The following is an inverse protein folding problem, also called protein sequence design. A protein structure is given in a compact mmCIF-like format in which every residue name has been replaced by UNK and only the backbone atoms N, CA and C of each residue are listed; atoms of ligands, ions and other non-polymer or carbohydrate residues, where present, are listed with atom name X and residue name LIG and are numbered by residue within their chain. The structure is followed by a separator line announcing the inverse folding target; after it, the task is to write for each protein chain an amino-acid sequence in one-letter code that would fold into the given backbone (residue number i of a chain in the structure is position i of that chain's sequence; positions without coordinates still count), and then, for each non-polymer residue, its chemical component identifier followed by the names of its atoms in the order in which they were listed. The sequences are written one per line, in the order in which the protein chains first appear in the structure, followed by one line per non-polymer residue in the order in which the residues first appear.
data_IF_629031673904
#
_entry.id   IF_629031673904
#
_cell.length_a   1.000
_cell.length_b   1.000
_cell.length_c   1.000
_cell.angle_alpha   90.00
_cell.angle_beta   90.00
_cell.angle_gamma   90.00
#
_symmetry.space_group_name_H-M   'P 1'
#
loop_
_entity.id
_entity.type
_entity.pdbx_description
1 polymer ?
#
# COMPACT_ATOMS: atom_id res chain seq x y z
N UNK A 1 -6.66 -31.64 -61.29
CA UNK A 1 -5.80 -32.82 -60.72
C UNK A 1 -4.32 -32.50 -59.74
N UNK A 2 -3.72 -31.49 -60.06
CA UNK A 2 -2.55 -30.26 -60.04
C UNK A 2 -2.88 -29.10 -59.09
N UNK A 3 -3.80 -28.69 -59.45
CA UNK A 3 -4.16 -27.34 -58.36
C UNK A 3 -4.80 -27.81 -57.16
N UNK A 4 -5.37 -28.99 -56.67
CA UNK A 4 -5.42 -29.78 -55.26
C UNK A 4 -4.58 -29.99 -54.37
N UNK A 5 -3.21 -30.24 -55.19
CA UNK A 5 -2.36 -30.86 -54.60
C UNK A 5 -1.68 -29.99 -54.02
N UNK A 6 -1.58 -28.54 -54.37
CA UNK A 6 -1.00 -27.05 -53.61
C UNK A 6 -1.57 -26.91 -52.63
N UNK A 7 -2.91 -26.90 -52.39
CA UNK A 7 -3.16 -26.80 -51.22
C UNK A 7 -3.26 -27.21 -49.72
N UNK A 8 -2.63 -28.74 -50.22
CA UNK A 8 -2.07 -29.65 -48.78
C UNK A 8 -0.93 -29.82 -48.43
N UNK A 9 -0.01 -28.18 -49.29
CA UNK A 9 1.50 -28.15 -48.75
C UNK A 9 1.63 -27.33 -47.59
N UNK A 10 0.89 -26.43 -46.99
CA UNK A 10 1.15 -25.85 -46.43
C UNK A 10 0.48 -26.01 -44.70
N UNK A 11 -0.35 -26.85 -44.51
CA UNK A 11 -1.17 -27.37 -43.27
C UNK A 11 -0.08 -27.80 -42.73
N UNK A 12 0.11 -27.06 -41.30
CA UNK A 12 0.90 -27.47 -40.06
C UNK A 12 -0.14 -28.61 -39.54
N UNK A 13 0.72 -29.80 -39.19
CA UNK A 13 -0.08 -30.69 -38.53
C UNK A 13 -0.87 -30.50 -37.39
N UNK A 14 -1.73 -30.94 -36.72
CA UNK A 14 -2.16 -30.90 -35.51
C UNK A 14 -0.99 -30.86 -34.46
N UNK A 15 -0.45 -32.10 -34.55
CA UNK A 15 0.55 -32.36 -33.74
C UNK A 15 1.59 -31.11 -32.93
N UNK A 16 2.00 -30.66 -34.22
CA UNK A 16 3.45 -30.07 -34.30
C UNK A 16 2.54 -28.37 -34.27
N UNK A 17 1.11 -27.81 -34.61
CA UNK A 17 0.65 -26.78 -34.01
C UNK A 17 0.70 -26.85 -32.59
N UNK A 18 0.28 -27.73 -32.25
CA UNK A 18 -0.36 -27.78 -30.07
C UNK A 18 1.24 -27.96 -29.70
N UNK A 19 2.38 -28.26 -30.33
CA UNK A 19 3.68 -28.46 -29.54
C UNK A 19 4.19 -26.90 -29.97
N UNK A 20 4.19 -26.21 -30.93
CA UNK A 20 4.63 -24.65 -30.79
C UNK A 20 3.96 -23.75 -29.58
N UNK A 21 2.37 -23.80 -29.70
CA UNK A 21 1.52 -23.36 -29.17
C UNK A 21 1.75 -23.56 -27.24
N UNK A 22 2.16 -25.28 -27.23
CA UNK A 22 2.69 -25.57 -25.35
C UNK A 22 4.03 -24.57 -25.57
N UNK A 23 5.05 -24.64 -26.66
CA UNK A 23 6.43 -23.97 -25.74
C UNK A 23 5.97 -22.71 -26.07
N UNK A 24 5.34 -22.06 -27.14
CA UNK A 24 5.45 -20.63 -26.44
C UNK A 24 4.48 -20.16 -25.88
N UNK A 25 3.63 -20.97 -24.73
CA UNK A 25 2.76 -21.09 -23.75
C UNK A 25 3.93 -21.03 -22.34
N UNK A 26 4.92 -21.90 -22.35
CA UNK A 26 5.69 -22.25 -21.41
C UNK A 26 6.88 -21.09 -21.94
N UNK A 27 7.39 -20.76 -22.69
CA UNK A 27 8.05 -19.85 -22.88
C UNK A 27 8.18 -17.99 -22.35
N UNK A 28 6.89 -18.14 -22.80
CA UNK A 28 5.66 -16.43 -22.62
C UNK A 28 5.40 -16.39 -21.16
N UNK A 29 4.98 -17.47 -20.71
CA UNK A 29 4.64 -17.95 -19.30
C UNK A 29 5.69 -17.44 -18.36
N UNK A 30 7.29 -18.27 -18.75
CA UNK A 30 8.15 -18.01 -17.77
C UNK A 30 8.82 -16.51 -17.69
N UNK A 31 8.65 -16.01 -19.04
CA UNK A 31 9.24 -14.66 -19.31
C UNK A 31 8.44 -13.96 -18.36
N UNK A 32 7.15 -13.74 -18.54
CA UNK A 32 5.91 -12.99 -17.79
C UNK A 32 5.91 -13.01 -16.30
N UNK A 33 6.23 -14.19 -16.08
CA UNK A 33 6.76 -14.43 -14.27
C UNK A 33 7.48 -13.99 -14.14
N UNK A 34 8.94 -14.13 -14.65
CA UNK A 34 10.23 -13.10 -14.60
C UNK A 34 10.08 -11.83 -14.77
N UNK A 35 9.31 -11.44 -15.61
CA UNK A 35 8.88 -9.78 -15.54
C UNK A 35 8.26 -9.12 -14.49
N UNK A 36 7.33 -10.40 -13.66
CA UNK A 36 6.37 -9.67 -13.17
C UNK A 36 7.21 -9.46 -11.58
N UNK A 37 8.03 -10.83 -11.52
CA UNK A 37 8.48 -10.81 -10.26
C UNK A 37 9.92 -9.95 -9.77
N UNK A 38 10.28 -9.49 -10.87
CA UNK A 38 11.34 -8.68 -10.98
C UNK A 38 10.74 -7.24 -10.77
N UNK A 39 9.37 -6.83 -11.36
CA UNK A 39 8.52 -5.56 -10.96
C UNK A 39 8.70 -5.75 -9.82
N UNK A 40 7.70 -6.25 -9.33
CA UNK A 40 7.22 -6.44 -7.74
C UNK A 40 8.65 -6.10 -6.68
N UNK A 41 9.68 -7.23 -7.15
CA UNK A 41 10.62 -6.79 -6.06
C UNK A 41 11.99 -5.77 -5.96
N UNK A 42 11.35 -4.94 -7.10
CA UNK A 42 12.60 -3.98 -7.15
C UNK A 42 11.53 -3.14 -6.99
N UNK A 43 10.42 -3.02 -6.62
CA UNK A 43 9.18 -1.45 -6.24
C UNK A 43 8.98 -1.85 -5.11
N UNK A 44 8.94 -3.14 -4.36
CA UNK A 44 8.82 -3.36 -2.89
C UNK A 44 9.55 -4.12 -2.13
N UNK A 45 10.87 -4.00 -1.90
CA UNK A 45 12.06 -4.35 -1.49
C UNK A 45 11.58 -5.58 -0.31
N UNK A 46 10.46 -5.47 0.27
CA UNK A 46 9.99 -6.17 1.94
C UNK A 46 8.45 -7.25 1.64
N UNK A 47 7.98 -6.87 0.36
CA UNK A 47 7.04 -7.74 0.06
C UNK A 47 6.74 -8.74 0.58
N UNK A 48 5.62 -8.99 1.57
CA UNK A 48 4.97 -9.79 1.98
C UNK A 48 3.72 -10.76 1.57
N UNK A 49 3.33 -12.06 1.72
CA UNK A 49 2.76 -13.03 1.09
C UNK A 49 1.03 -12.43 1.84
N UNK A 50 1.31 -12.19 2.41
CA UNK A 50 -0.33 -11.23 3.19
C UNK A 50 -0.24 -10.02 2.32
N UNK A 51 0.67 -9.41 2.23
CA UNK A 51 0.09 -7.45 1.16
C UNK A 51 -0.24 -8.29 -0.07
N UNK A 52 0.16 -9.59 -0.32
CA UNK A 52 0.07 -10.10 -1.98
C UNK A 52 -1.39 -10.21 -1.79
N UNK A 53 -1.47 -11.23 -0.82
CA UNK A 53 -3.31 -12.29 -0.70
C UNK A 53 -4.64 -10.89 -0.25
N UNK A 54 -4.23 -9.61 0.24
CA UNK A 54 -4.65 -8.40 0.46
C UNK A 54 -5.40 -7.69 -0.32
N UNK A 55 -3.78 -7.45 -1.29
CA UNK A 55 -4.39 -6.82 -2.60
C UNK A 55 -5.19 -7.53 -3.46
N UNK A 56 -4.66 -8.85 -3.60
CA UNK A 56 -5.75 -9.82 -4.42
C UNK A 56 -7.22 -9.49 -4.02
N UNK A 57 -7.43 -9.12 -3.17
CA UNK A 57 -9.06 -9.42 -2.68
C UNK A 57 -9.46 -8.26 -2.26
N UNK A 58 -8.88 -6.88 -2.64
CA UNK A 58 -9.50 -5.63 -2.43
C UNK A 58 -9.47 -4.60 -3.50
N UNK A 59 -9.99 -3.55 -3.74
CA UNK A 59 -10.43 -2.97 -4.70
C UNK A 59 -9.34 -2.47 -5.13
N UNK A 60 -8.84 -2.41 -6.46
CA UNK A 60 -7.71 -1.70 -7.30
C UNK A 60 -8.30 -0.15 -7.58
N UNK A 61 -10.00 -0.19 -7.18
CA UNK A 61 -9.87 1.51 -7.60
C UNK A 61 -9.52 2.02 -6.74
N UNK A 62 -9.03 3.51 -7.13
CA UNK A 62 -7.93 3.95 -6.29
C UNK A 62 -6.51 4.31 -6.05
N UNK A 63 -6.23 2.91 -7.25
CA UNK A 63 -4.47 2.83 -7.17
C UNK A 63 -3.50 3.67 -8.23
N UNK A 64 -3.11 4.49 -7.44
CA UNK A 64 -2.01 5.61 -8.15
C UNK A 64 -1.60 5.64 -9.45
N UNK A 65 -1.38 6.55 -10.11
CA UNK A 65 -1.25 6.35 -11.49
C UNK A 65 0.22 6.22 -12.07
N UNK A 66 1.56 5.99 -11.23
CA UNK A 66 2.50 5.74 -11.40
C UNK A 66 2.89 4.12 -11.33
N UNK A 67 1.88 3.67 -10.21
CA UNK A 67 1.93 2.06 -10.04
C UNK A 67 1.19 1.69 -11.34
N UNK A 68 0.50 1.63 -11.89
CA UNK A 68 -0.21 1.43 -12.91
C UNK A 68 0.75 1.50 -14.20
N UNK A 69 1.32 2.44 -14.63
CA UNK A 69 2.10 3.06 -15.54
C UNK A 69 3.57 2.18 -15.72
N UNK A 70 3.47 1.42 -14.21
CA UNK A 70 5.23 0.86 -14.04
C UNK A 70 4.69 -0.71 -14.29
N UNK A 71 3.82 -0.38 -14.14
CA UNK A 71 3.03 -2.57 -14.60
C UNK A 71 3.53 -2.10 -16.05
N UNK A 72 2.77 -1.29 -17.03
CA UNK A 72 2.84 -1.18 -18.45
C UNK A 72 4.49 -1.29 -19.08
N UNK A 73 5.26 -0.43 -18.57
CA UNK A 73 6.33 -0.01 -19.19
C UNK A 73 7.48 -1.42 -18.52
N UNK A 74 7.15 -2.39 -17.40
CA UNK A 74 8.26 -3.01 -17.10
C UNK A 74 7.26 -4.45 -16.86
N UNK A 75 6.36 -4.74 -17.09
CA UNK A 75 5.25 -5.86 -17.39
C UNK A 75 4.97 -6.13 -18.68
N UNK A 76 3.80 -5.38 -19.11
CA UNK A 76 2.98 -5.34 -19.93
C UNK A 76 4.11 -5.58 -21.64
N UNK A 77 4.70 -4.21 -21.94
CA UNK A 77 5.52 -3.82 -23.07
C UNK A 77 6.62 -4.94 -23.37
N UNK A 78 7.34 -5.23 -22.21
CA UNK A 78 8.38 -5.90 -22.37
C UNK A 78 7.89 -7.59 -22.69
N UNK A 79 6.67 -7.93 -21.94
CA UNK A 79 6.16 -9.14 -22.09
C UNK A 79 5.48 -9.34 -23.50
N UNK A 80 4.96 -8.16 -24.00
CA UNK A 80 4.33 -8.14 -25.52
C UNK A 80 5.49 -8.54 -26.79
N UNK A 81 6.80 -7.69 -26.59
CA UNK A 81 7.51 -7.58 -28.05
C UNK A 81 8.03 -8.72 -26.89
N UNK A 82 8.20 -9.48 -26.13
CA UNK A 82 8.42 -10.54 -25.82
C UNK A 82 7.59 -12.02 -26.92
N UNK A 83 6.42 -11.84 -26.78
CA UNK A 83 5.45 -12.82 -27.35
C UNK A 83 5.70 -12.65 -28.83
N UNK A 84 5.61 -11.22 -29.50
CA UNK A 84 5.95 -11.05 -30.69
C UNK A 84 7.07 -12.19 -31.25
N UNK A 85 8.57 -11.57 -30.43
CA UNK A 85 9.83 -11.89 -30.98
C UNK A 85 9.60 -14.01 -30.68
N UNK A 86 9.22 -14.56 -29.84
CA UNK A 86 8.73 -15.80 -29.48
C UNK A 86 8.01 -16.09 -30.80
N UNK A 87 6.65 -15.29 -31.41
CA UNK A 87 5.85 -16.58 -32.46
C UNK A 87 7.27 -15.67 -33.88
N UNK A 88 7.97 -14.89 -34.21
CA UNK A 88 8.76 -14.74 -35.10
C UNK A 88 9.54 -16.15 -35.29
N UNK A 89 10.24 -16.44 -34.08
CA UNK A 89 11.46 -17.48 -34.25
C UNK A 89 10.47 -18.42 -34.44
N UNK A 90 9.18 -19.07 -33.70
CA UNK A 90 9.05 -20.32 -33.57
C UNK A 90 8.34 -20.67 -35.29
N UNK A 91 7.92 -19.32 -35.76
CA UNK A 91 7.69 -19.00 -37.22
C UNK A 91 8.43 -19.80 -37.80
N UNK A 92 9.71 -18.95 -37.87
CA UNK A 92 11.08 -19.08 -38.75
C UNK A 92 11.75 -20.44 -38.50
N UNK A 93 11.66 -21.31 -37.30
CA UNK A 93 11.74 -22.51 -37.25
C UNK A 93 10.95 -23.18 -37.72
N UNK A 94 9.57 -23.34 -37.79
CA UNK A 94 8.86 -24.30 -38.03
C UNK A 94 8.69 -25.40 -39.02
N UNK A 95 9.22 -25.10 -39.77
CA UNK A 95 9.82 -26.04 -41.07
C UNK A 95 10.94 -26.47 -40.70
N UNK A 96 11.99 -26.53 -39.94
CA UNK A 96 13.23 -26.58 -39.85
C UNK A 96 13.16 -27.98 -39.49
N UNK A 97 14.24 -29.26 -40.11
CA UNK A 97 14.53 -30.39 -39.89
C UNK A 97 14.54 -30.37 -38.14
N UNK A 98 15.40 -30.18 -37.77
CA UNK A 98 15.44 -30.30 -36.27
C UNK A 98 14.80 -29.81 -34.99
N UNK A 99 14.07 -28.83 -35.81
CA UNK A 99 12.58 -27.88 -34.60
C UNK A 99 12.55 -29.00 -33.28
N UNK A 100 12.09 -30.02 -33.30
CA UNK A 100 11.77 -30.81 -32.30
C UNK A 100 13.04 -30.85 -31.13
N UNK A 101 14.84 -30.65 -31.98
CA UNK A 101 15.16 -30.35 -30.78
C UNK A 101 15.90 -29.27 -30.06
N UNK A 102 15.58 -28.33 -31.20
CA UNK A 102 15.68 -26.77 -30.92
C UNK A 102 14.84 -26.73 -29.73
N UNK A 103 13.51 -26.71 -30.25
CA UNK A 103 12.55 -26.53 -28.84
C UNK A 103 12.59 -27.45 -27.46
N UNK A 104 12.70 -28.39 -27.82
CA UNK A 104 13.48 -29.06 -26.44
C UNK A 104 14.74 -28.36 -25.35
N UNK A 105 15.39 -28.07 -26.15
CA UNK A 105 16.55 -27.23 -25.66
C UNK A 105 16.16 -25.64 -24.73
N UNK A 106 14.96 -24.91 -25.78
CA UNK A 106 14.49 -24.08 -25.64
C UNK A 106 13.63 -24.20 -24.39
N UNK A 107 12.60 -25.41 -24.24
CA UNK A 107 11.74 -25.33 -23.40
C UNK A 107 12.76 -25.84 -21.97
N UNK A 108 13.39 -26.42 -21.83
CA UNK A 108 14.29 -26.39 -21.20
C UNK A 108 14.97 -25.52 -20.39
N UNK A 109 15.40 -24.36 -20.82
CA UNK A 109 15.71 -23.06 -20.45
C UNK A 109 15.03 -22.24 -20.03
N UNK A 110 13.53 -22.58 -20.74
CA UNK A 110 12.29 -21.96 -20.06
C UNK A 110 11.74 -22.48 -18.86
N UNK A 111 12.20 -23.96 -18.37
CA UNK A 111 11.80 -24.93 -17.49
C UNK A 111 12.49 -23.93 -16.55
N UNK A 112 14.22 -23.98 -16.55
CA UNK A 112 15.03 -23.52 -15.65
C UNK A 112 14.58 -21.94 -15.40
N UNK A 113 14.01 -21.04 -16.08
CA UNK A 113 14.00 -19.63 -15.40
C UNK A 113 13.01 -19.47 -15.01
N UNK A 114 11.40 -20.68 -15.29
CA UNK A 114 10.53 -20.43 -14.47
C UNK A 114 10.86 -20.92 -12.79
N UNK A 115 11.28 -22.34 -12.81
CA UNK A 115 11.80 -22.92 -11.80
C UNK A 115 12.89 -21.86 -10.92
N UNK A 116 13.59 -21.04 -11.11
CA UNK A 116 14.53 -19.93 -10.33
C UNK A 116 13.84 -18.67 -10.54
N UNK A 117 12.76 -18.25 -11.12
CA UNK A 117 11.84 -17.11 -10.27
C UNK A 117 10.90 -17.45 -9.66
N UNK A 118 10.29 -18.92 -9.29
CA UNK A 118 9.77 -19.41 -8.65
C UNK A 118 9.89 -19.45 -7.24
N UNK A 119 11.48 -20.25 -7.43
CA UNK A 119 12.24 -20.06 -6.01
C UNK A 119 12.85 -18.52 -5.30
N UNK A 120 13.38 -18.06 -6.33
CA UNK A 120 13.30 -16.42 -6.00
C UNK A 120 12.09 -16.05 -5.24
N UNK A 121 10.64 -16.01 -5.56
CA UNK A 121 9.69 -15.58 -5.34
C UNK A 121 9.23 -16.09 -4.02
N UNK A 122 9.51 -17.55 -4.00
CA UNK A 122 9.43 -18.47 -2.79
C UNK A 122 10.36 -17.83 -0.94
N UNK A 123 11.30 -17.48 -1.62
CA UNK A 123 12.33 -17.08 -0.54
C UNK A 123 12.06 -15.51 -0.38
N UNK A 124 12.04 -14.39 -1.41
CA UNK A 124 11.66 -13.15 -1.14
C UNK A 124 9.80 -13.13 -0.42
N UNK A 125 9.18 -13.88 -0.90
CA UNK A 125 7.97 -13.44 0.55
C UNK A 125 7.97 -14.38 1.57
N UNK A 126 8.75 -14.81 1.92
CA UNK A 126 9.23 -16.05 2.78
C UNK A 126 7.89 -17.31 2.96
N UNK A 127 7.60 -17.17 1.85
CA UNK A 127 6.46 -18.30 1.72
C UNK A 127 6.09 -19.98 2.18
N UNK A 128 7.43 -20.01 2.78
CA UNK A 128 7.71 -21.34 4.02
C UNK A 128 7.70 -20.95 5.19
N UNK A 129 7.57 -19.60 6.21
CA UNK A 129 7.54 -19.81 7.32
C UNK A 129 5.86 -19.05 7.20
N UNK A 130 5.14 -18.24 5.83
CA UNK A 130 4.29 -17.87 5.96
C UNK A 130 3.08 -19.55 6.05
N UNK A 131 3.97 -20.65 5.27
CA UNK A 131 3.00 -21.80 5.02
C UNK A 131 2.88 -22.60 6.45
N UNK A 132 3.77 -22.11 7.68
CA UNK A 132 4.38 -22.69 8.62
C UNK A 132 2.91 -22.30 9.56
N UNK A 133 3.76 -20.98 9.38
CA UNK A 133 2.49 -19.84 10.66
C UNK A 133 0.95 -19.91 10.16
N UNK A 134 0.37 -20.31 8.63
CA UNK A 134 -0.77 -20.72 9.27
C UNK A 134 -0.98 -21.85 9.65
N UNK A 135 -0.52 -23.15 9.43
CA UNK A 135 -0.61 -24.37 10.29
C UNK A 135 -0.71 -24.01 11.61
N UNK A 136 -0.18 -23.14 11.99
CA UNK A 136 0.35 -23.11 13.38
C UNK A 136 -0.72 -22.28 14.57
N UNK A 137 -1.54 -23.12 15.19
CA UNK A 137 -2.15 -22.09 16.10
C UNK A 137 -1.62 -21.61 17.54
N UNK A 138 -2.34 -19.93 17.42
CA UNK A 138 -1.65 -19.37 18.82
C UNK A 138 -2.56 -18.80 19.88
N UNK A 139 -2.85 -18.66 20.83
CA UNK A 139 -3.71 -18.38 21.69
C UNK A 139 -3.30 -17.12 22.08
N UNK A 140 -2.50 -16.33 21.36
CA UNK A 140 -1.94 -15.34 22.14
C UNK A 140 -2.44 -14.19 21.72
N UNK A 141 -3.74 -14.15 21.20
CA UNK A 141 -4.56 -12.95 20.99
C UNK A 141 -5.78 -13.35 22.41
N UNK A 142 -5.82 -14.38 21.92
CA UNK A 142 -7.46 -15.10 22.49
C UNK A 142 -6.99 -14.52 24.68
N UNK A 143 -5.33 -14.86 24.89
CA UNK A 143 -5.06 -14.59 25.92
C UNK A 143 -4.92 -13.31 26.39
N UNK A 144 -4.15 -12.50 25.82
CA UNK A 144 -3.50 -11.41 26.23
C UNK A 144 -3.81 -10.07 25.33
N UNK A 145 -4.93 -10.28 24.35
CA UNK A 145 -5.97 -9.04 23.58
C UNK A 145 -6.90 -8.34 24.89
N UNK A 146 -7.00 -7.21 24.85
CA UNK A 146 -7.97 -6.43 25.45
C UNK A 146 -8.93 -6.38 25.49
N UNK A 147 -9.94 -7.28 24.88
CA UNK A 147 -11.07 -6.93 24.72
C UNK A 147 -12.24 -5.87 24.67
N UNK A 148 -12.48 -4.66 24.12
CA UNK A 148 -12.96 -3.48 24.47
C UNK A 148 -14.49 -3.53 25.14
N UNK A 149 -14.93 -4.70 24.37
CA UNK A 149 -16.77 -5.00 25.25
C UNK A 149 -16.43 -5.47 26.60
N UNK A 150 -15.36 -5.98 26.97
CA UNK A 150 -15.01 -6.06 28.52
C UNK A 150 -14.53 -5.35 29.31
N UNK A 151 -13.30 -4.64 28.40
CA UNK A 151 -12.37 -3.73 29.37
C UNK A 151 -13.75 -2.37 30.04
N UNK A 152 -13.27 -2.20 31.29
CA UNK A 152 -13.70 -1.30 31.66
C UNK A 152 -12.79 0.28 30.92
N UNK A 153 -13.66 1.13 30.07
CA UNK A 153 -13.62 2.59 29.42
C UNK A 153 -14.10 3.60 30.65
N UNK A 154 -12.89 4.49 31.00
CA UNK A 154 -14.25 5.87 31.63
C UNK A 154 -12.77 6.95 30.70
N UNK A 155 -14.38 7.47 30.62
CA UNK A 155 -14.63 8.89 30.11
C UNK A 155 -14.36 10.01 30.56
N UNK A 156 -13.39 10.81 30.33
CA UNK A 156 -13.46 12.44 31.44
C UNK A 156 -14.86 13.80 31.63
N UNK A 157 -15.41 14.15 32.28
CA UNK A 157 -16.81 14.43 32.03
C UNK A 157 -16.32 15.68 31.08
N UNK A 158 -15.07 16.39 30.46
CA UNK A 158 -14.67 16.88 29.94
C UNK A 158 -14.23 16.25 28.66
N UNK A 159 -14.33 15.97 27.63
CA UNK A 159 -13.57 15.06 26.15
C UNK A 159 -13.11 16.08 26.01
N UNK A 160 -11.53 15.12 25.39
CA UNK A 160 -10.87 16.17 24.77
C UNK A 160 -10.98 15.33 23.37
N UNK A 161 -10.60 17.03 22.71
CA UNK A 161 -10.64 16.27 20.84
C UNK A 161 -9.55 15.44 20.61
N UNK A 162 -9.76 14.79 19.43
CA UNK A 162 -8.63 13.78 19.15
C UNK A 162 -8.42 14.12 17.58
N UNK A 163 -6.95 14.29 17.30
CA UNK A 163 -6.27 14.88 15.82
C UNK A 163 -5.53 13.32 15.41
N UNK A 164 -5.78 12.40 14.64
CA UNK A 164 -5.19 11.56 14.12
C UNK A 164 -4.34 11.37 12.77
N UNK A 165 -2.76 11.40 12.95
CA UNK A 165 -2.47 11.50 12.11
C UNK A 165 -1.37 10.16 11.55
N UNK A 166 -2.26 9.68 10.49
CA UNK A 166 -1.12 8.57 9.59
C UNK A 166 0.13 9.22 8.54
N UNK A 167 1.14 9.03 8.78
CA UNK A 167 2.03 9.50 7.60
C UNK A 167 2.25 8.37 7.20
N UNK A 168 2.68 8.70 6.00
CA UNK A 168 2.63 6.99 4.69
C UNK A 168 4.24 6.86 4.55
N UNK A 169 4.62 5.85 4.83
CA UNK A 169 5.77 5.35 4.95
C UNK A 169 6.83 5.76 6.05
N UNK A 170 6.06 6.66 6.58
CA UNK A 170 7.27 7.80 7.93
C UNK A 170 7.37 6.79 8.72
N UNK A 171 9.09 6.57 8.81
CA UNK A 171 9.47 5.96 10.26
C UNK A 171 10.63 6.79 10.87
N UNK A 172 11.19 6.26 11.95
CA UNK A 172 12.17 6.88 12.72
C UNK A 172 13.66 6.28 11.85
N UNK A 173 13.69 5.79 11.08
CA UNK A 173 15.02 5.79 10.36
C UNK A 173 15.32 6.61 9.54
N UNK A 174 14.82 7.55 9.26
CA UNK A 174 14.97 8.86 8.38
C UNK A 174 15.53 10.07 9.31
N UNK A 175 15.40 9.87 10.54
CA UNK A 175 16.56 10.60 11.05
C UNK A 175 17.77 10.23 11.47
N UNK A 176 18.82 11.01 12.24
CA UNK A 176 20.16 10.34 12.34
C UNK A 176 20.70 9.39 12.78
N UNK A 177 21.25 8.87 12.76
CA UNK A 177 22.24 7.75 13.85
C UNK A 177 22.42 8.31 15.25
N UNK A 178 22.61 10.16 15.47
CA UNK A 178 22.97 10.04 16.67
C UNK A 178 21.60 10.66 17.27
N UNK A 179 20.48 11.12 16.40
CA UNK A 179 18.71 11.10 17.53
C UNK A 179 17.74 9.47 17.16
N UNK A 180 18.84 8.79 16.32
CA UNK A 180 18.21 7.39 16.69
C UNK A 180 17.84 6.54 15.49
N UNK A 181 17.66 7.35 14.74
CA UNK A 181 17.62 6.71 13.35
C UNK A 181 18.90 5.85 12.86
N UNK A 182 18.57 5.86 11.55
CA UNK A 182 19.34 4.69 10.26
C UNK A 182 20.55 5.65 9.08
N UNK A 183 20.01 6.81 8.95
CA UNK A 183 20.64 7.85 8.01
C UNK A 183 22.30 8.25 8.76
N UNK A 184 23.31 8.83 8.04
CA UNK A 184 24.09 9.60 8.38
C UNK A 184 23.86 11.18 8.83
N UNK A 185 23.02 11.41 7.57
CA UNK A 185 21.98 12.90 7.65
C UNK A 185 20.73 12.75 8.55
N UNK A 186 20.22 13.80 9.16
CA UNK A 186 19.04 13.65 9.18
C UNK A 186 18.01 14.08 8.39
N UNK A 187 17.10 13.23 7.48
CA UNK A 187 16.43 13.52 6.62
C UNK A 187 14.68 14.52 7.17
N UNK A 188 14.27 14.16 8.52
CA UNK A 188 12.79 14.46 8.72
C UNK A 188 13.79 15.26 10.22
N UNK A 189 14.66 16.48 9.90
CA UNK A 189 14.66 17.27 11.43
C UNK A 189 13.90 17.92 12.02
N UNK A 190 12.49 18.24 11.11
CA UNK A 190 11.54 18.93 11.90
C UNK A 190 10.81 17.51 13.18
N UNK A 191 10.27 16.73 12.51
CA UNK A 191 9.85 15.55 12.85
C UNK A 191 10.83 15.41 14.18
N UNK A 192 12.19 15.11 13.85
CA UNK A 192 12.68 14.46 14.79
C UNK A 192 12.95 14.91 16.40
N UNK A 193 12.81 16.48 15.43
CA UNK A 193 12.63 17.55 17.07
C UNK A 193 11.36 17.54 17.76
N UNK A 194 10.18 17.55 16.50
CA UNK A 194 8.61 17.33 17.65
C UNK A 194 8.46 15.87 18.65
N UNK A 195 9.41 14.96 18.13
CA UNK A 195 9.24 14.04 19.03
C UNK A 195 9.81 13.74 19.94
N UNK A 196 11.44 14.80 19.72
CA UNK A 196 11.87 14.54 20.98
C UNK A 196 11.45 15.57 22.53
N UNK A 197 10.60 16.56 21.70
CA UNK A 197 10.25 17.82 22.72
C UNK A 197 8.91 17.01 22.93
N UNK A 198 8.28 16.30 22.76
CA UNK A 198 6.77 15.89 22.98
C UNK A 198 7.18 14.78 23.44
N UNK A 199 5.74 13.66 24.30
CA UNK A 199 5.61 12.23 24.20
C UNK A 199 6.32 11.06 23.29
N UNK A 200 7.13 10.60 23.03
CA UNK A 200 7.59 9.64 21.84
C UNK A 200 7.67 8.05 22.67
N UNK A 201 7.81 7.27 21.52
CA UNK A 201 7.13 5.73 22.36
C UNK A 201 8.87 5.15 22.34
N UNK A 202 9.86 6.10 22.47
CA UNK A 202 11.28 4.97 22.54
C UNK A 202 11.52 4.40 23.82
N UNK A 203 10.28 4.17 24.78
CA UNK A 203 11.23 3.26 26.05
C UNK A 203 11.77 4.45 27.11
N UNK A 204 12.75 3.17 27.42
CA UNK A 204 13.92 4.33 28.30
C UNK A 204 14.97 4.61 27.57
N UNK A 205 14.94 5.06 26.15
CA UNK A 205 16.06 5.46 25.92
C UNK A 205 15.67 6.95 25.33
N UNK A 206 16.98 7.84 25.80
CA UNK A 206 16.96 9.12 25.21
C UNK A 206 17.09 9.69 23.40
N UNK A 207 17.54 8.82 23.06
CA UNK A 207 17.35 8.58 21.36
C UNK A 207 15.77 7.39 20.77
N UNK A 208 15.64 8.57 19.42
CA UNK A 208 14.39 7.77 18.91
C UNK A 208 14.82 6.62 18.91
N UNK A 209 13.40 5.60 19.38
CA UNK A 209 13.89 3.86 18.99
C UNK A 209 12.52 3.71 17.97
N UNK A 210 11.32 3.74 17.93
CA UNK A 210 10.28 4.19 17.32
C UNK A 210 10.03 2.66 18.17
N UNK A 211 8.30 2.36 16.93
CA UNK A 211 7.99 0.97 17.64
C UNK A 211 7.98 -0.15 16.68
N UNK A 212 7.85 -1.57 16.69
CA UNK A 212 8.31 -2.61 15.74
C UNK A 212 6.66 -2.78 15.38
N UNK A 213 6.29 -2.69 14.16
CA UNK A 213 5.56 -2.68 13.48
C UNK A 213 5.28 -4.64 13.30
N UNK A 214 4.32 -5.20 14.27
CA UNK A 214 3.81 -6.36 14.01
C UNK A 214 3.51 -6.50 12.48
N UNK A 215 3.48 -8.24 12.45
CA UNK A 215 2.86 -8.76 11.16
C UNK A 215 1.46 -8.66 11.11
N UNK A 216 1.11 -8.08 9.64
CA UNK A 216 -0.70 -7.51 9.32
C UNK A 216 -0.74 -6.16 10.19
N UNK A 217 0.37 -5.42 9.93
CA UNK A 217 0.74 -3.79 10.22
C UNK A 217 1.70 -3.29 9.71
N UNK A 218 2.04 -3.58 8.63
CA UNK A 218 3.68 -3.07 7.93
C UNK A 218 2.71 -2.52 6.68
N UNK A 219 1.85 -2.71 6.53
CA UNK A 219 1.08 -1.45 5.04
C UNK A 219 0.15 -0.76 5.44
N UNK A 220 -0.43 0.30 4.98
CA UNK A 220 -0.83 1.37 5.37
C UNK A 220 -2.26 1.27 6.03
N UNK A 221 -3.42 0.27 5.41
CA UNK A 221 -4.08 -0.07 5.78
C UNK A 221 -4.18 -1.55 7.08
N UNK A 222 -3.29 -2.12 7.19
CA UNK A 222 -2.78 -3.12 7.95
C UNK A 222 -2.43 -2.12 9.33
N UNK A 223 -1.74 -1.18 8.92
CA UNK A 223 -1.08 0.02 9.92
C UNK A 223 -2.45 0.49 10.62
N UNK A 224 -3.44 0.97 9.79
CA UNK A 224 -4.59 1.64 10.51
C UNK A 224 -5.37 1.10 11.44
N UNK A 225 -5.87 -0.64 10.42
CA UNK A 225 -6.51 -1.49 11.07
C UNK A 225 -5.68 -1.94 12.80
N UNK A 226 -4.77 -1.83 12.75
CA UNK A 226 -4.24 -2.59 14.36
C UNK A 226 -3.84 -1.11 15.21
N UNK A 227 -3.45 0.18 14.70
CA UNK A 227 -3.81 1.27 15.57
C UNK A 227 -5.38 1.61 16.44
N UNK A 228 -6.19 1.33 15.68
CA UNK A 228 -7.45 1.63 16.06
C UNK A 228 -8.10 0.09 16.78
N UNK A 229 -7.96 -0.70 16.45
CA UNK A 229 -8.49 -2.08 16.83
C UNK A 229 -7.42 -2.69 18.24
N UNK A 230 -5.98 -2.63 17.79
CA UNK A 230 -4.90 -3.38 18.66
C UNK A 230 -4.75 -4.68 18.14
N UNK A 231 -5.27 -4.97 16.72
CA UNK A 231 -5.17 -6.28 16.01
C UNK A 231 -4.35 -6.21 14.79
N UNK A 232 -3.69 -7.28 14.19
CA UNK A 232 -3.20 -7.38 12.98
C UNK A 232 -4.16 -7.46 11.94
N UNK A 233 -3.91 -7.13 10.39
CA UNK A 233 -5.15 -7.13 9.73
C UNK A 233 -4.69 -8.41 9.00
N UNK A 234 -5.53 -9.70 9.27
CA UNK A 234 -5.27 -10.90 8.83
C UNK A 234 -6.65 -11.17 7.91
N UNK A 235 -6.53 -11.66 6.83
CA UNK A 235 -7.82 -12.26 5.67
C UNK A 235 -7.69 -13.65 5.95
N UNK A 236 -8.38 -14.36 6.00
CA UNK A 236 -8.92 -16.00 5.47
C UNK A 236 -9.06 -15.66 4.24
N UNK A 237 -8.47 -16.62 4.25
CA UNK A 237 -8.47 -16.93 2.52
C UNK A 237 -9.62 -18.35 2.33
N UNK A 238 -9.83 -18.81 3.45
CA UNK A 238 -10.33 -20.00 2.92
C UNK A 238 -12.12 -19.67 2.74
N UNK A 239 -12.46 -18.57 3.21
CA UNK A 239 -13.66 -17.47 3.33
C UNK A 239 -14.10 -16.60 2.44
N UNK A 240 -14.19 -16.75 1.34
CA UNK A 240 -13.90 -15.76 -0.03
C UNK A 240 -13.79 -13.97 0.47
N UNK A 241 -12.24 -14.19 0.73
CA UNK A 241 -11.59 -12.57 0.81
C UNK A 241 -12.24 -11.55 0.20
N UNK A 242 -12.26 -10.97 0.39
CA UNK A 242 -12.97 -9.27 1.13
C UNK A 242 -13.78 -8.69 -0.24
N UNK A 243 -13.06 -9.19 -1.36
CA UNK A 243 -14.15 -8.80 -2.65
C UNK A 243 -15.38 -8.88 -2.49
N UNK A 244 -16.31 -9.77 -1.57
CA UNK A 244 -17.36 -9.89 -1.61
C UNK A 244 -18.12 -10.29 0.11
N UNK A 245 -17.60 -9.12 0.77
CA UNK A 245 -17.45 -9.01 2.22
C UNK A 245 -18.36 -7.57 2.49
N UNK A 246 -19.38 -7.24 2.14
CA UNK A 246 -20.14 -6.31 2.65
C UNK A 246 -19.82 -6.02 3.99
N UNK A 247 -19.31 -6.71 4.92
CA UNK A 247 -19.05 -5.99 6.24
C UNK A 247 -17.25 -6.47 6.49
N UNK A 248 -16.24 -5.55 7.13
CA UNK A 248 -14.90 -5.35 7.05
C UNK A 248 -15.01 -6.01 9.37
N UNK A 249 -14.64 -6.84 8.97
CA UNK A 249 -14.42 -7.40 10.67
C UNK A 249 -15.54 -7.15 11.47
N UNK A 250 -16.88 -7.31 11.21
CA UNK A 250 -17.78 -6.68 12.13
C UNK A 250 -18.10 -7.43 13.12
N UNK A 251 -17.57 -7.93 13.81
CA UNK A 251 -17.38 -8.00 15.30
C UNK A 251 -16.60 -8.18 15.69
N UNK A 252 -15.52 -6.84 15.61
CA UNK A 252 -14.31 -6.43 16.27
C UNK A 252 -14.96 -5.01 16.93
N UNK A 253 -14.63 -4.21 17.75
CA UNK A 253 -14.70 -3.04 18.39
C UNK A 253 -13.38 -2.12 18.59
N UNK A 254 -13.60 -1.00 17.16
CA UNK A 254 -12.16 -0.09 17.82
C UNK A 254 -12.36 1.24 17.94
N UNK A 255 -11.76 2.05 17.83
CA UNK A 255 -11.33 3.21 18.27
C UNK A 255 -12.34 4.24 17.68
N UNK A 256 -12.73 3.87 16.35
CA UNK A 256 -13.79 4.55 15.87
C UNK A 256 -15.13 4.20 16.59
N UNK A 257 -15.74 2.83 17.02
CA UNK A 257 -16.67 2.53 17.52
C UNK A 257 -16.82 3.09 18.74
N UNK A 258 -15.99 3.23 19.76
CA UNK A 258 -15.57 3.37 20.89
C UNK A 258 -16.03 5.06 20.72
N UNK A 259 -15.43 6.28 20.31
CA UNK A 259 -15.63 7.46 20.13
C UNK A 259 -17.17 7.92 19.77
N UNK A 260 -17.44 7.09 18.68
CA UNK A 260 -18.97 7.03 18.24
C UNK A 260 -19.71 7.28 19.48
N UNK A 261 -19.98 5.79 20.07
CA UNK A 261 -20.59 5.44 21.35
C UNK A 261 -20.65 7.04 22.23
N UNK A 262 -19.67 7.09 22.65
CA UNK A 262 -19.50 8.90 23.20
C UNK A 262 -19.37 10.34 23.14
N UNK A 263 -20.10 10.22 21.33
CA UNK A 263 -20.20 10.62 20.77
C UNK A 263 -19.69 11.80 19.75
N UNK A 264 -18.71 11.36 19.83
CA UNK A 264 -17.74 12.27 18.68
C UNK A 264 -18.44 12.55 17.21
N UNK A 265 -17.92 13.84 16.95
CA UNK A 265 -17.98 14.12 15.26
C UNK A 265 -16.70 13.36 15.02
N UNK A 266 -16.83 12.21 13.44
CA UNK A 266 -15.55 11.49 13.65
C UNK A 266 -15.85 11.66 11.99
N UNK A 267 -14.37 12.15 11.25
CA UNK A 267 -14.07 12.72 10.18
C UNK A 267 -12.51 11.89 9.67
N UNK A 268 -12.87 11.52 8.48
CA UNK A 268 -11.47 11.07 8.11
C UNK A 268 -10.98 11.46 6.73
N UNK A 269 -9.96 12.77 6.53
CA UNK A 269 -9.47 12.94 5.38
C UNK A 269 -8.17 12.43 4.82
N UNK A 270 -8.39 12.59 3.17
CA UNK A 270 -7.10 12.09 2.73
C UNK A 270 -6.93 12.47 1.09
N UNK A 271 -6.18 12.66 0.30
CA UNK A 271 -5.49 12.99 -0.90
C UNK A 271 -5.75 12.40 -2.02
N UNK A 272 -6.63 10.69 -1.49
CA UNK A 272 -6.14 9.43 -2.19
C UNK A 272 -7.74 9.19 -2.50
N UNK A 273 -8.21 8.24 -2.89
CA UNK A 273 -9.49 7.69 -3.01
C UNK A 273 -9.55 7.09 -2.18
N UNK A 274 -10.31 6.84 -1.03
CA UNK A 274 -11.13 6.20 0.06
C UNK A 274 -11.31 4.42 -0.02
N UNK A 275 -11.66 4.10 -1.50
CA UNK A 275 -12.13 2.95 -2.00
C UNK A 275 -10.96 1.96 -1.86
N UNK A 276 -9.46 2.59 -2.56
CA UNK A 276 -8.67 1.55 -2.19
C UNK A 276 -8.19 1.43 -0.85
N UNK A 277 -7.67 0.14 -0.99
CA UNK A 277 -7.65 -0.94 0.18
C UNK A 277 -8.36 -0.67 1.70
N UNK A 278 -9.84 -1.05 0.62
CA UNK A 278 -10.97 -1.29 1.82
C UNK A 278 -10.99 -0.11 3.05
N UNK A 279 -10.11 1.47 2.91
CA UNK A 279 -10.49 2.24 3.84
C UNK A 279 -11.86 3.08 4.18
N UNK A 280 -12.70 3.30 2.92
CA UNK A 280 -13.87 3.56 2.79
C UNK A 280 -14.90 2.35 3.11
N UNK A 281 -14.97 1.42 3.55
CA UNK A 281 -15.51 0.49 3.78
C UNK A 281 -15.53 0.63 5.14
N UNK A 282 -14.06 -0.12 5.95
CA UNK A 282 -13.54 0.16 7.28
C UNK A 282 -13.98 1.84 8.29
N UNK A 283 -13.97 2.44 7.33
CA UNK A 283 -14.13 3.71 8.15
C UNK A 283 -15.87 3.96 8.53
N UNK A 284 -16.42 3.51 7.27
CA UNK A 284 -17.79 3.59 7.29
C UNK A 284 -18.86 2.67 8.32
N UNK A 285 -18.37 1.50 8.29
CA UNK A 285 -18.53 0.33 9.19
C UNK A 285 -18.05 0.80 10.85
N UNK A 286 -17.05 0.72 11.17
CA UNK A 286 -16.20 1.36 11.93
C UNK A 286 -16.18 2.76 12.31
N UNK A 287 -17.16 3.17 13.41
CA UNK A 287 -17.09 4.46 13.49
C UNK A 287 -18.03 6.02 12.78
N UNK A 288 -18.47 5.45 11.54
CA UNK A 288 -19.10 6.20 10.68
C UNK A 288 -18.82 7.25 10.47
N UNK A 289 -17.28 7.51 9.83
CA UNK A 289 -16.89 8.16 9.98
C UNK A 289 -17.22 9.51 8.56
N UNK A 290 -17.29 10.76 8.62
CA UNK A 290 -17.32 11.51 7.38
C UNK A 290 -16.56 11.81 6.53
N UNK A 291 -16.12 10.71 5.84
CA UNK A 291 -15.31 10.72 4.83
C UNK A 291 -14.83 11.96 4.03
N UNK A 292 -13.78 12.26 3.55
CA UNK A 292 -12.99 13.64 2.87
C UNK A 292 -12.28 12.94 2.19
N UNK A 293 -12.11 12.57 1.14
CA UNK A 293 -11.57 12.10 -0.33
C UNK A 293 -11.14 12.65 -1.32
N UNK A 294 -10.40 11.91 -2.40
CA UNK A 294 -10.42 12.73 -4.18
C UNK A 294 -11.49 12.49 -4.36
N UNK A 295 -12.65 11.84 -4.08
CA UNK A 295 -13.97 12.19 -4.73
C UNK A 295 -14.82 13.28 -4.05
N UNK A 296 -14.91 13.17 -2.80
CA UNK A 296 -15.28 14.13 -2.14
C UNK A 296 -14.93 15.82 -2.71
N UNK A 297 -13.50 15.60 -2.59
CA UNK A 297 -12.76 16.84 -3.20
C UNK A 297 -13.43 17.64 -4.05
N UNK A 298 -13.20 16.93 -5.23
CA UNK A 298 -13.91 17.01 -6.58
C UNK A 298 -15.35 16.95 -6.63
N UNK A 299 -16.42 16.57 -5.92
CA UNK A 299 -17.76 16.79 -6.17
C UNK A 299 -18.28 18.18 -5.30
N UNK A 300 -17.10 18.62 -4.34
CA UNK A 300 -17.43 19.76 -3.58
C UNK A 300 -16.61 21.10 -4.21
N UNK A 301 -16.03 20.69 -5.46
CA UNK A 301 -15.20 21.85 -6.30
C UNK A 301 -14.21 22.26 -5.15
N UNK A 302 -13.47 21.67 -4.01
CA UNK A 302 -12.09 21.88 -3.50
C UNK A 302 -10.91 21.65 -4.49
N UNK A 303 -10.92 20.94 -5.57
CA UNK A 303 -10.35 21.00 -6.75
C UNK A 303 -11.01 21.04 -7.90
N UNK A 304 -10.31 20.98 -9.19
CA UNK A 304 -10.96 21.12 -10.22
C UNK A 304 -11.34 19.09 -11.21
N UNK A 305 -11.94 19.58 -11.48
CA UNK A 305 -12.81 18.19 -12.11
C UNK A 305 -12.04 17.36 -12.42
N UNK A 306 -10.92 17.92 -13.73
CA UNK A 306 -10.00 17.09 -14.31
C UNK A 306 -8.74 17.26 -13.52
N UNK A 307 -8.65 17.42 -12.25
CA UNK A 307 -7.42 17.58 -11.08
C UNK A 307 -7.28 16.00 -10.98
N UNK A 308 -5.89 15.31 -11.28
CA UNK A 308 -5.78 14.45 -10.59
C UNK A 308 -3.87 14.22 -10.54
N UNK A 309 -3.36 14.23 -9.16
CA UNK A 309 -2.05 13.65 -10.00
C UNK A 309 -1.69 12.57 -8.64
N UNK A 310 -0.78 11.72 -9.73
CA UNK A 310 -0.12 10.59 -8.78
C UNK A 310 -1.68 9.39 -8.25
N UNK A 311 -1.45 9.91 -6.92
CA UNK A 311 -3.05 9.03 -6.18
C UNK A 311 -4.11 10.51 -6.12
N UNK A 312 -3.84 11.22 -6.22
CA UNK A 312 -5.09 12.42 -6.35
C UNK A 312 -4.61 13.39 -6.16
N UNK A 313 -4.71 14.53 -5.22
CA UNK A 313 -4.40 15.42 -5.00
C UNK A 313 -3.06 15.76 -3.98
N UNK A 314 -2.19 16.46 -3.45
CA UNK A 314 -0.92 16.74 -2.85
C UNK A 314 -1.46 16.94 -1.55
N UNK A 315 -0.14 16.61 -0.30
CA UNK A 315 -0.66 16.66 1.06
C UNK A 315 -0.52 17.93 1.10
N UNK A 316 -0.08 19.07 0.58
CA UNK A 316 -0.20 20.45 0.41
C UNK A 316 -1.49 20.82 0.61
N UNK A 317 -2.32 20.93 -0.03
CA UNK A 317 -3.37 20.96 -0.42
C UNK A 317 -4.26 20.52 0.79
N UNK A 318 -3.98 18.91 1.21
CA UNK A 318 -4.51 18.11 2.34
C UNK A 318 -4.34 18.91 3.64
N UNK A 319 -3.36 19.67 3.88
CA UNK A 319 -3.31 20.33 4.90
C UNK A 319 -3.95 21.55 5.05
N UNK A 320 -4.18 22.17 3.88
CA UNK A 320 -5.00 23.58 3.80
C UNK A 320 -6.72 23.14 3.63
N UNK A 321 -6.97 22.10 3.55
CA UNK A 321 -8.42 21.26 3.50
C UNK A 321 -8.60 20.79 5.08
N UNK A 322 -7.47 20.54 5.59
CA UNK A 322 -7.35 20.08 7.23
C UNK A 322 -7.66 21.17 8.12
N UNK A 323 -6.87 22.02 7.83
CA UNK A 323 -6.89 23.29 8.52
C UNK A 323 -8.78 24.00 8.60
N UNK A 324 -9.33 23.86 7.46
CA UNK A 324 -10.82 24.26 7.30
C UNK A 324 -11.56 23.16 8.19
N UNK A 325 -11.20 22.23 7.84
CA UNK A 325 -12.43 21.10 8.57
C UNK A 325 -12.26 21.24 9.81
N UNK A 326 -10.94 21.24 10.53
CA UNK A 326 -10.54 21.25 11.75
C UNK A 326 -11.77 22.23 12.57
N UNK A 327 -11.36 23.86 12.01
CA UNK A 327 -11.80 24.86 12.36
C UNK A 327 -13.86 24.86 12.03
N UNK A 328 -14.06 23.94 11.08
CA UNK A 328 -15.73 23.75 11.09
C UNK A 328 -16.08 22.64 11.97
N UNK A 329 -15.02 21.70 12.54
CA UNK A 329 -15.31 20.86 13.66
C UNK A 329 -15.53 21.44 14.84
N UNK A 330 -14.29 22.05 15.35
CA UNK A 330 -14.16 23.34 16.38
C UNK A 330 -15.43 24.05 16.61
N UNK A 331 -16.41 24.48 15.81
CA UNK A 331 -17.50 25.69 15.80
C UNK A 331 -18.37 24.26 16.50
N UNK A 332 -18.24 23.50 16.37
CA UNK A 332 -19.34 22.46 16.77
C UNK A 332 -19.12 22.39 18.25
N UNK A 333 -20.35 21.91 19.42
CA UNK A 333 -20.38 21.60 20.67
C UNK A 333 -19.85 19.92 20.94
N UNK A 334 -20.13 19.28 20.17
CA UNK A 334 -19.41 18.04 20.38
C UNK A 334 -18.03 17.73 20.39
N UNK A 335 -17.22 16.81 20.89
CA UNK A 335 -15.99 16.42 20.53
C UNK A 335 -16.08 16.08 19.23
N UNK A 336 -14.57 16.07 18.80
CA UNK A 336 -14.03 15.64 17.19
C UNK A 336 -13.21 14.58 17.54
N UNK A 337 -13.01 13.73 16.45
CA UNK A 337 -12.24 13.13 16.08
C UNK A 337 -11.75 13.20 14.48
N UNK A 338 -10.64 13.95 14.50
CA UNK A 338 -10.52 14.25 12.99
C UNK A 338 -9.25 13.48 12.75
N UNK A 339 -9.03 12.59 11.83
CA UNK A 339 -8.35 11.29 11.66
C UNK A 339 -7.91 11.72 10.12
N UNK A 340 -6.61 11.77 9.38
CA UNK A 340 -5.95 11.94 8.27
C UNK A 340 -4.76 11.03 7.98
N UNK A 341 -5.03 10.46 6.47
CA UNK A 341 -3.69 10.43 5.86
C UNK A 341 -3.15 11.36 4.77
N UNK A 342 -1.81 11.11 4.95
CA UNK A 342 -0.91 12.10 4.25
C UNK A 342 -0.31 10.69 2.86
N UNK A 343 -0.02 11.01 1.82
CA UNK A 343 0.63 10.04 0.72
C UNK A 343 1.67 10.53 0.11
N UNK A 344 2.08 11.70 -0.11
CA UNK A 344 2.91 11.92 -0.79
C UNK A 344 4.36 11.40 -0.26
N UNK A 345 4.59 10.65 0.70
CA UNK A 345 5.87 10.21 1.02
C UNK A 345 5.37 8.52 0.83
N UNK A 346 4.53 8.09 -0.10
CA UNK A 346 4.45 6.78 -0.54
C UNK A 346 5.24 5.96 -1.43
N UNK A 347 5.84 4.45 -1.23
CA UNK A 347 7.03 4.51 -1.70
C UNK A 347 6.63 3.99 -3.16
N UNK A 348 7.82 4.31 -4.27
CA UNK A 348 9.11 4.15 -4.28
C UNK A 348 9.91 5.50 -4.01
N UNK A 349 9.67 6.62 -4.87
CA UNK A 349 10.39 7.99 -4.76
C UNK A 349 9.32 9.18 -4.09
N UNK A 350 8.00 8.83 -3.27
CA UNK A 350 7.15 9.48 -3.42
C UNK A 350 6.71 10.67 -4.56
N UNK A 351 6.26 11.81 -4.26
CA UNK A 351 5.73 12.73 -4.86
C UNK A 351 6.07 13.95 -4.37
N UNK A 352 6.56 14.93 -5.92
CA UNK A 352 7.44 16.28 -5.53
C UNK A 352 6.73 17.32 -5.84
N UNK A 353 6.06 17.83 -4.64
CA UNK A 353 5.17 19.17 -4.99
C UNK A 353 5.87 20.23 -4.70
N UNK A 354 5.64 21.60 -5.14
CA UNK A 354 6.35 22.48 -5.25
C UNK A 354 6.97 23.40 -4.20
N UNK A 355 6.66 22.72 -3.38
CA UNK A 355 7.17 23.22 -1.81
C UNK A 355 8.12 21.99 -0.86
N UNK A 356 8.35 20.96 -2.10
CA UNK A 356 9.59 20.03 -1.62
C UNK A 356 10.94 21.16 -1.85
N UNK A 357 11.94 21.20 -0.77
CA UNK A 357 13.19 21.16 -1.12
C UNK A 357 14.37 20.17 -2.37
N UNK A 358 14.90 20.82 -2.33
CA UNK A 358 15.87 20.28 -3.11
C UNK A 358 17.37 19.79 -2.41
N UNK A 359 17.06 19.82 -0.84
CA UNK A 359 18.58 19.76 -0.05
C UNK A 359 19.36 18.64 -0.37
N UNK A 360 18.54 17.27 -0.51
CA UNK A 360 19.38 15.95 -0.67
C UNK A 360 19.55 15.66 -2.58
N UNK A 361 19.63 17.05 -3.09
CA UNK A 361 20.28 16.51 -4.41
C UNK A 361 19.44 15.64 -5.19
N UNK A 362 20.23 14.63 -5.87
CA UNK A 362 19.15 13.72 -6.97
C UNK A 362 18.13 12.41 -5.79
N UNK A 363 18.62 12.33 -5.09
CA UNK A 363 17.64 11.51 -3.92
C UNK A 363 16.41 12.30 -3.48
N UNK A 364 15.16 12.00 -4.37
CA UNK A 364 14.16 12.73 -4.58
C UNK A 364 13.07 12.09 -3.35
N UNK A 365 13.34 10.97 -2.84
CA UNK A 365 12.50 10.62 -1.43
C UNK A 365 13.10 11.10 -0.39
N UNK A 366 14.50 11.11 -0.06
CA UNK A 366 15.13 12.41 0.78
C UNK A 366 14.22 13.43 0.87
N UNK A 367 14.22 13.98 -0.35
CA UNK A 367 13.65 15.51 -0.63
C UNK A 367 11.97 15.43 -0.30
N UNK A 368 10.97 14.41 -0.35
CA UNK A 368 9.96 14.35 -0.30
C UNK A 368 9.73 13.96 1.43
N UNK A 369 10.53 12.90 2.20
CA UNK A 369 10.26 13.03 3.26
C UNK A 369 10.60 14.44 4.18
N UNK A 370 11.75 15.08 3.35
CA UNK A 370 12.25 16.33 4.56
C UNK A 370 10.77 17.11 4.41
N UNK A 371 9.88 17.06 3.10
CA UNK A 371 9.28 18.01 2.82
C UNK A 371 7.82 17.48 3.72
N UNK A 372 7.31 16.81 4.03
CA UNK A 372 6.72 15.90 4.56
C UNK A 372 7.22 16.24 6.04
N UNK A 373 8.13 16.28 6.23
CA UNK A 373 8.85 16.49 7.68
C UNK A 373 8.24 18.00 8.15
N UNK A 374 8.23 19.01 7.20
CA UNK A 374 8.34 20.43 7.78
C UNK A 374 6.85 20.32 7.52
N UNK A 375 5.76 20.37 6.03
CA UNK A 375 4.39 20.22 6.40
C UNK A 375 3.68 19.54 7.43
N UNK A 376 4.15 18.56 8.02
CA UNK A 376 3.56 18.10 9.04
C UNK A 376 4.04 18.82 10.46
N UNK A 377 5.05 19.52 10.30
CA UNK A 377 5.59 20.11 11.39
C UNK A 377 4.59 21.60 11.90
N UNK A 378 4.22 21.80 10.56
CA UNK A 378 4.09 23.77 10.38
C UNK A 378 2.42 22.90 10.52
N UNK A 379 1.95 22.19 10.49
CA UNK A 379 0.32 22.01 10.36
C UNK A 379 0.30 21.61 12.23
N UNK A 380 1.08 20.84 12.83
CA UNK A 380 0.87 20.44 14.38
C UNK A 380 0.87 22.29 14.83
N UNK A 381 2.18 22.90 14.49
CA UNK A 381 2.24 24.73 15.07
C UNK A 381 0.81 25.45 14.96
N UNK A 382 0.50 25.19 13.75
CA UNK A 382 -0.72 25.95 13.30
C UNK A 382 -2.21 25.24 14.39
N UNK A 383 -2.15 24.01 14.29
CA UNK A 383 -2.78 23.61 15.80
C UNK A 383 -2.89 23.90 16.72
N UNK A 384 -1.46 24.12 17.07
CA UNK A 384 -1.22 24.71 18.70
C UNK A 384 -1.23 26.30 18.93
N UNK A 385 -1.80 26.58 17.56
CA UNK A 385 -2.51 28.12 17.92
C UNK A 385 -3.92 28.27 17.62
N UNK A 386 -4.54 27.28 18.12
CA UNK A 386 -6.32 27.16 18.11
C UNK A 386 -6.60 27.43 19.05
N UNK A 387 -7.71 27.73 19.24
CA UNK A 387 -8.28 27.89 20.79
C UNK A 387 -8.66 26.21 21.51
N UNK A 388 -9.07 25.52 20.68
CA UNK A 388 -9.09 24.17 20.68
C UNK A 388 -8.10 23.01 21.31
N UNK A 389 -6.59 23.32 20.65
CA UNK A 389 -5.59 23.32 21.17
C UNK A 389 -5.35 22.94 22.92
N UNK A 390 -5.71 23.76 23.24
CA UNK A 390 -5.94 23.17 25.20
C UNK A 390 -6.78 21.36 25.15
N UNK A 391 -7.31 21.60 24.60
CA UNK A 391 -8.05 20.32 24.66
C UNK A 391 -8.32 19.34 23.39
N UNK A 392 -7.43 19.34 23.35
CA UNK A 392 -7.34 18.36 21.78
C UNK A 392 -5.87 17.78 22.08
N UNK A 393 -5.91 16.33 21.86
CA UNK A 393 -4.75 15.22 21.53
C UNK A 393 -4.56 15.29 20.04
N UNK A 394 -3.09 15.17 19.90
CA UNK A 394 -2.78 14.90 18.73
C UNK A 394 -1.43 13.76 18.77
#
# INVERSE_FOLDING_TARGET
MFIQKQWKKHHMSWQRFLRLSLSFLLIFGSLLLAFLARWAFTTWSRLTMEEIIYELSSPLEGTGSNIIQSVFYFVLFPAVAAAILIVICLYRIHNHRSVRAILFRINIVAGLILIATVFVAYVKLDFGTWLENRNRSSNFIAEHYADPHKTKLTFPEKKRNLIYLYLESMETTYSDEKDGGGFEENVIPELTKLAQENVNFSGKSKKLNGGYAMYGATWTMGGMFAQTSGLPLKIDIGNNGMQNQLDFFPSIETLGDILEDEGYNQMFLLGSDASFGGRRLYYTQHGHYAIRDYNYAVWNDWIPRDYKVWWGFEDHKLFGFAKKQLTELAAKKQPFNFTMLTVDTHFPDGYVCEYCPHTFGSNQYANVMACSSRQVTDFVKWVQQQDFYKDTTI
#
